data_IF_837641535254
#
_entry.id   IF_837641535254
#
_cell.length_a   1.000
_cell.length_b   1.000
_cell.length_c   1.000
_cell.angle_alpha   90.00
_cell.angle_beta   90.00
_cell.angle_gamma   90.00
#
_symmetry.space_group_name_H-M   'P 1'
#
loop_
_entity.id
_entity.type
_entity.pdbx_description
1 polymer ?
#
# COMPACT_ATOMS: atom_id res chain seq x y z
N UNK A 1 3.65 4.38 -13.63
CA UNK A 1 2.70 4.99 -12.43
C UNK A 1 2.91 4.40 -11.09
N UNK A 2 2.86 5.66 -9.96
CA UNK A 2 3.08 4.91 -8.57
C UNK A 2 1.64 5.66 -8.25
N UNK A 3 0.57 4.74 -7.66
CA UNK A 3 -1.05 4.97 -7.44
C UNK A 3 -1.42 4.71 -5.81
N UNK A 4 -0.55 4.55 -5.27
CA UNK A 4 -0.82 5.14 -3.39
C UNK A 4 0.04 5.49 -2.64
N UNK A 5 -0.53 6.64 -1.70
CA UNK A 5 0.72 6.71 -1.08
C UNK A 5 0.36 7.28 0.46
N UNK A 6 0.80 6.65 1.34
CA UNK A 6 0.56 7.18 2.64
C UNK A 6 1.40 7.71 3.94
N UNK A 7 1.23 9.15 3.79
CA UNK A 7 2.63 9.88 4.53
C UNK A 7 2.17 8.87 6.02
N UNK A 8 3.05 8.12 6.63
CA UNK A 8 3.45 7.64 8.43
C UNK A 8 4.67 8.10 8.40
N UNK A 9 4.13 9.81 9.53
CA UNK A 9 5.25 10.42 10.30
C UNK A 9 5.18 9.87 11.83
N UNK A 10 6.19 8.83 11.85
CA UNK A 10 6.98 8.49 12.97
C UNK A 10 7.78 9.75 13.53
N UNK A 11 7.51 10.42 14.37
CA UNK A 11 7.89 11.38 15.24
C UNK A 11 9.08 10.71 16.49
N UNK A 12 9.81 10.84 16.46
CA UNK A 12 10.87 10.11 17.78
C UNK A 12 10.76 10.84 18.88
N UNK A 13 11.02 9.55 20.24
CA UNK A 13 10.66 9.84 21.24
C UNK A 13 9.34 10.25 21.91
N UNK A 14 8.55 9.73 22.10
CA UNK A 14 6.90 9.50 22.98
C UNK A 14 5.89 7.90 22.13
N UNK A 15 5.72 7.57 23.02
CA UNK A 15 5.41 6.47 23.45
C UNK A 15 3.81 6.00 22.64
N UNK A 16 3.63 6.89 21.33
CA UNK A 16 2.11 5.86 20.24
C UNK A 16 2.67 6.30 18.59
N UNK A 17 2.62 4.91 17.85
CA UNK A 17 2.95 5.27 16.57
C UNK A 17 1.20 5.69 16.91
N UNK A 18 1.14 7.21 16.52
CA UNK A 18 -0.32 7.58 15.94
C UNK A 18 -0.85 6.80 14.55
N UNK A 19 -1.74 5.39 15.30
CA UNK A 19 -2.59 5.00 13.93
C UNK A 19 -3.04 6.25 13.18
N UNK A 20 -2.96 6.51 11.43
CA UNK A 20 -4.26 6.86 11.35
C UNK A 20 -5.05 5.74 10.67
N UNK A 21 -6.24 6.48 11.36
CA UNK A 21 -7.49 5.91 11.40
C UNK A 21 -7.66 4.95 9.62
N UNK A 22 -8.53 4.10 9.35
CA UNK A 22 -8.16 4.34 7.84
C UNK A 22 -8.71 5.40 7.06
N UNK A 23 -8.13 5.79 5.93
CA UNK A 23 -8.57 6.80 4.95
C UNK A 23 -9.67 6.04 4.65
N UNK A 24 -10.77 6.60 3.83
CA UNK A 24 -12.19 6.87 3.63
C UNK A 24 -11.65 5.41 2.24
N UNK A 25 -12.68 4.36 2.87
CA UNK A 25 -12.84 2.77 1.98
C UNK A 25 -12.88 3.40 0.19
N UNK A 26 -12.39 1.98 -0.16
CA UNK A 26 -12.56 2.36 -1.72
C UNK A 26 -13.65 2.02 -1.82
N UNK A 27 -14.30 3.24 -2.65
CA UNK A 27 -15.74 3.30 -3.32
C UNK A 27 -15.97 2.49 -4.27
N UNK A 28 -16.42 1.08 -3.71
CA UNK A 28 -16.88 0.13 -4.73
C UNK A 28 -18.38 0.07 -5.85
N UNK A 29 -18.85 1.53 -5.82
CA UNK A 29 -20.05 1.33 -6.00
C UNK A 29 -19.90 1.99 -7.75
N UNK A 30 -18.79 2.36 -7.95
CA UNK A 30 -18.15 2.47 -9.36
C UNK A 30 -17.27 1.71 -10.09
N UNK A 31 -17.83 1.35 -11.42
CA UNK A 31 -16.75 -0.18 -12.09
C UNK A 31 -15.30 0.69 -12.26
N UNK A 32 -14.29 -0.26 -12.21
CA UNK A 32 -12.83 0.11 -12.08
C UNK A 32 -12.80 1.21 -12.85
N UNK A 33 -13.10 1.52 -14.08
CA UNK A 33 -13.27 2.05 -14.86
C UNK A 33 -13.11 3.85 -14.83
N UNK A 34 -14.30 3.91 -13.92
CA UNK A 34 -14.30 4.96 -12.92
C UNK A 34 -14.02 5.90 -12.20
N UNK A 35 -13.25 4.49 -11.54
CA UNK A 35 -11.93 5.20 -10.48
C UNK A 35 -10.82 5.68 -11.03
N UNK A 36 -10.40 7.25 -10.83
CA UNK A 36 -9.17 7.73 -10.46
C UNK A 36 -7.99 6.45 -9.96
N UNK A 37 -7.02 6.39 -10.76
CA UNK A 37 -5.90 5.31 -10.72
C UNK A 37 -5.34 5.53 -8.62
N UNK A 38 -5.19 6.51 -8.53
CA UNK A 38 -5.03 6.95 -7.19
C UNK A 38 -5.90 6.57 -6.04
N UNK A 39 -7.38 6.45 -6.46
CA UNK A 39 -8.18 6.08 -5.61
C UNK A 39 -8.31 3.82 -5.93
N UNK A 40 -8.20 3.45 -6.50
CA UNK A 40 -7.76 2.23 -6.42
C UNK A 40 -7.37 1.46 -5.23
N UNK A 41 -6.56 2.20 -4.58
CA UNK A 41 -5.85 1.22 -3.46
C UNK A 41 -6.15 2.57 -2.28
N UNK A 42 -6.65 1.94 -1.03
CA UNK A 42 -6.68 2.65 0.17
C UNK A 42 -6.11 2.07 1.03
N UNK A 43 -5.36 2.30 2.28
CA UNK A 43 -4.63 1.41 2.93
C UNK A 43 -4.06 2.34 4.46
N UNK A 44 -4.44 1.44 5.29
CA UNK A 44 -3.67 2.03 6.86
C UNK A 44 -2.16 1.47 7.02
N UNK A 45 -1.63 2.23 8.12
CA UNK A 45 -0.37 1.36 8.42
C UNK A 45 -0.50 1.85 10.37
N UNK A 46 -0.57 0.59 10.63
CA UNK A 46 -0.27 0.67 12.17
C UNK A 46 0.98 0.06 12.70
N UNK A 47 2.28 0.97 12.89
CA UNK A 47 3.08 0.92 13.71
C UNK A 47 3.55 0.39 15.21
N UNK A 48 4.09 -0.37 15.46
CA UNK A 48 4.46 -1.44 17.00
C UNK A 48 5.89 -0.99 17.18
N UNK A 49 6.39 -0.01 18.13
CA UNK A 49 7.77 -0.39 18.80
C UNK A 49 7.94 -2.19 19.91
N UNK A 50 8.68 -3.02 19.34
CA UNK A 50 9.00 -3.78 20.04
C UNK A 50 9.88 -4.11 20.74
N UNK A 51 10.56 -4.96 21.25
CA UNK A 51 12.22 -5.20 21.23
C UNK A 51 13.03 -5.39 20.44
N UNK A 52 12.48 -6.56 19.53
CA UNK A 52 13.44 -6.19 18.82
C UNK A 52 13.32 -5.68 17.04
N UNK A 53 12.58 -4.39 17.14
CA UNK A 53 12.73 -3.13 16.57
C UNK A 53 11.21 -2.78 15.70
N UNK A 54 10.61 -2.07 14.83
CA UNK A 54 9.71 -1.73 14.35
C UNK A 54 9.05 -2.51 13.88
N UNK A 55 7.69 -3.02 14.18
CA UNK A 55 6.95 -3.30 13.37
C UNK A 55 5.77 -2.64 12.56
N UNK A 56 5.62 -2.83 11.35
CA UNK A 56 4.70 -2.09 10.72
C UNK A 56 3.29 -3.15 10.05
N UNK A 57 2.61 -2.90 10.62
CA UNK A 57 1.10 -4.18 9.98
C UNK A 57 0.67 -2.62 8.84
N UNK A 58 0.46 -3.26 7.72
CA UNK A 58 -0.39 -1.87 6.74
C UNK A 58 -1.53 -3.30 6.66
N UNK A 59 -2.90 -2.73 6.57
CA UNK A 59 -3.99 -3.13 5.76
C UNK A 59 -4.83 -2.46 4.94
N UNK A 60 -5.33 -2.81 3.83
CA UNK A 60 -5.86 -1.98 2.74
C UNK A 60 -7.23 -2.35 2.27
N UNK A 61 -7.50 -1.78 1.18
CA UNK A 61 -8.51 -2.21 0.32
C UNK A 61 -8.04 -2.20 -0.98
N UNK A 62 -8.05 -2.87 -2.37
CA UNK A 62 -8.04 -2.55 -3.52
C UNK A 62 -8.84 -2.93 -4.57
N UNK A 63 -9.23 -2.08 -5.74
CA UNK A 63 -10.06 -1.96 -6.65
C UNK A 63 -9.64 -3.49 -7.56
N UNK A 64 -8.31 -3.66 -7.40
CA UNK A 64 -7.99 -4.70 -8.44
C UNK A 64 -8.11 -6.34 -7.83
N UNK A 65 -8.49 -7.15 -8.75
CA UNK A 65 -9.13 -8.53 -8.79
C UNK A 65 -8.10 -8.94 -8.24
N UNK A 66 -8.82 -10.28 -7.27
CA UNK A 66 -8.07 -11.49 -6.82
C UNK A 66 -6.36 -11.67 -6.88
N UNK A 67 -5.97 -12.05 -6.59
CA UNK A 67 -4.48 -12.36 -7.04
C UNK A 67 -3.86 -11.31 -7.36
N UNK A 68 -4.30 -9.98 -7.60
CA UNK A 68 -3.45 -8.86 -7.95
C UNK A 68 -2.20 -8.75 -7.11
N UNK A 69 -1.15 -8.60 -7.17
CA UNK A 69 -0.14 -7.64 -6.29
C UNK A 69 0.19 -6.75 -6.12
N UNK A 70 0.01 -6.10 -4.91
CA UNK A 70 0.45 -4.79 -4.70
C UNK A 70 1.58 -4.85 -4.00
N UNK A 71 2.13 -3.76 -4.21
CA UNK A 71 3.74 -3.58 -3.74
C UNK A 71 3.93 -2.54 -2.73
N UNK A 72 3.96 -2.96 -1.70
CA UNK A 72 4.43 -1.98 0.09
C UNK A 72 5.76 -2.06 -0.01
N UNK A 73 6.20 -0.65 -0.07
CA UNK A 73 7.77 -0.28 0.17
C UNK A 73 8.00 0.66 0.91
N UNK A 74 8.89 0.91 2.01
CA UNK A 74 9.09 1.95 2.89
C UNK A 74 10.29 2.42 2.57
N UNK A 75 10.34 3.91 2.82
CA UNK A 75 11.40 4.92 3.08
C UNK A 75 11.45 5.91 3.64
N UNK A 76 12.43 6.71 3.87
CA UNK A 76 12.76 7.88 4.47
C UNK A 76 11.87 8.94 3.95
N UNK A 77 10.91 9.56 4.72
CA UNK A 77 10.54 10.94 4.17
C UNK A 77 11.33 12.08 3.25
N UNK A 78 10.84 12.41 2.18
CA UNK A 78 12.01 13.40 0.94
C UNK A 78 12.98 12.19 0.45
N UNK A 79 13.37 10.61 0.74
CA UNK A 79 14.07 10.42 -0.04
C UNK A 79 13.67 9.53 -1.34
N UNK A 80 14.31 9.09 -2.31
CA UNK A 80 13.66 8.22 -3.31
C UNK A 80 14.38 6.99 -2.98
N UNK A 81 15.03 7.18 -2.47
CA UNK A 81 15.40 5.07 -2.44
C UNK A 81 14.68 4.19 -1.34
N UNK A 82 13.71 3.03 -1.64
CA UNK A 82 13.44 2.36 -0.55
C UNK A 82 14.49 1.60 0.26
N UNK A 83 14.18 1.79 1.82
CA UNK A 83 14.93 1.13 2.36
C UNK A 83 14.17 -0.74 2.05
N UNK A 84 13.33 -1.19 1.78
CA UNK A 84 12.70 -2.59 1.53
C UNK A 84 11.28 -2.01 1.02
N UNK A 85 11.23 -3.06 0.20
CA UNK A 85 9.60 -3.46 -0.47
C UNK A 85 9.26 -5.02 0.05
N UNK A 86 8.18 -5.20 -0.46
CA UNK A 86 7.19 -6.21 0.00
C UNK A 86 6.22 -6.40 -1.22
N UNK A 87 5.57 -7.59 -1.47
CA UNK A 87 4.55 -8.15 -2.36
C UNK A 87 4.02 -8.56 -1.60
N UNK A 88 2.53 -8.22 -1.79
CA UNK A 88 1.31 -8.58 -1.29
C UNK A 88 0.26 -8.85 -2.47
N UNK A 89 -0.56 -10.40 -2.02
CA UNK A 89 -2.00 -10.34 -3.16
C UNK A 89 -3.04 -10.01 -2.51
N UNK A 90 -4.02 -9.67 -3.25
CA UNK A 90 -5.09 -9.21 -3.04
C UNK A 90 -6.30 -10.12 -2.91
N UNK A 91 -6.70 -10.56 -1.87
CA UNK A 91 -7.87 -11.18 -1.34
C UNK A 91 -9.24 -10.94 -0.60
N UNK A 92 -10.10 -11.15 -1.66
CA UNK A 92 -11.29 -10.36 -1.26
C UNK A 92 -11.50 -8.32 -1.31
N UNK A 93 -10.62 -8.23 -2.35
CA UNK A 93 -10.48 -7.29 -2.87
C UNK A 93 -9.78 -6.36 -1.28
N UNK A 94 -9.22 -6.99 -0.31
CA UNK A 94 -8.43 -6.96 0.53
C UNK A 94 -6.84 -7.20 0.95
N UNK A 95 -6.29 -6.48 1.28
CA UNK A 95 -4.80 -7.29 1.19
C UNK A 95 -3.91 -6.45 2.87
N UNK A 96 -3.48 -7.54 3.24
CA UNK A 96 -2.49 -7.67 4.62
C UNK A 96 -0.92 -7.81 4.77
N UNK A 97 -0.09 -7.46 4.79
CA UNK A 97 1.08 -7.22 5.23
C UNK A 97 1.37 -7.27 6.65
N UNK A 98 2.38 -7.57 7.14
CA UNK A 98 3.09 -7.21 8.60
C UNK A 98 4.30 -7.46 8.39
N UNK A 99 5.13 -6.57 8.76
CA UNK A 99 6.28 -6.03 7.96
C UNK A 99 7.30 -6.11 9.39
N UNK A 100 8.14 -7.07 9.76
CA UNK A 100 8.69 -7.34 10.64
C UNK A 100 10.23 -8.09 10.64
N UNK A 101 11.43 -7.63 11.19
CA UNK A 101 11.54 -6.40 11.80
C UNK A 101 12.35 -5.48 10.88
N UNK A 102 11.56 -4.33 10.90
CA UNK A 102 12.49 -3.52 10.47
C UNK A 102 13.87 -3.43 10.71
N UNK A 103 14.83 -3.36 10.70
CA UNK A 103 16.32 -3.14 11.27
C UNK A 103 16.81 -1.96 12.08
N UNK A 104 16.84 -2.93 13.58
CA UNK A 104 17.10 -1.80 14.85
C UNK A 104 17.22 -0.19 14.76
N UNK A 105 18.27 -0.25 13.70
CA UNK A 105 18.62 1.50 13.74
C UNK A 105 17.69 2.32 12.37
N UNK A 106 16.65 2.60 12.48
CA UNK A 106 16.32 3.53 11.56
C UNK A 106 17.04 5.04 12.78
N UNK A 107 17.65 5.48 11.46
CA UNK A 107 18.38 7.16 12.16
C UNK A 107 16.56 7.73 12.13
N UNK A 108 16.56 8.60 13.30
CA UNK A 108 15.31 9.40 13.76
C UNK A 108 14.93 10.31 12.10
N UNK A 109 13.28 10.26 12.44
CA UNK A 109 12.75 10.80 11.16
C UNK A 109 11.61 10.05 10.88
N UNK A 110 10.81 10.70 9.85
CA UNK A 110 9.79 10.42 9.19
C UNK A 110 10.11 9.09 8.41
N UNK A 111 9.32 8.20 8.55
CA UNK A 111 9.15 7.21 7.12
C UNK A 111 7.92 7.48 6.51
N UNK A 112 8.41 6.46 5.08
CA UNK A 112 6.71 6.76 4.75
C UNK A 112 6.50 5.52 4.40
N UNK A 113 5.35 4.63 3.81
CA UNK A 113 4.34 3.82 3.64
C UNK A 113 3.77 4.00 1.97
N UNK A 114 4.22 3.51 0.88
CA UNK A 114 4.02 3.02 -0.31
C UNK A 114 3.34 1.92 -1.16
N UNK A 115 2.20 2.06 -1.03
CA UNK A 115 1.29 0.67 -1.76
C UNK A 115 0.56 1.06 -3.07
N UNK A 116 1.18 0.18 -3.82
CA UNK A 116 1.26 0.56 -5.50
C UNK A 116 0.60 -0.70 -6.14
N UNK A 117 0.15 -0.55 -7.17
CA UNK A 117 -0.12 -1.85 -7.81
C UNK A 117 1.34 -1.75 -9.32
N UNK A 118 1.42 -2.94 -9.82
CA UNK A 118 2.56 -2.45 -10.55
C UNK A 118 2.14 -3.40 -11.56
N UNK A 119 1.61 -3.37 -12.61
CA UNK A 119 1.42 -4.19 -14.07
C UNK A 119 2.29 -4.85 -14.50
N UNK A 120 3.94 -5.04 -14.51
CA UNK A 120 4.87 -5.43 -14.68
C UNK A 120 4.83 -6.89 -13.77
N UNK A 121 4.54 -6.51 -12.46
CA UNK A 121 4.66 -7.53 -11.55
C UNK A 121 3.46 -8.05 -11.25
N UNK A 122 2.52 -8.42 -12.19
CA UNK A 122 1.08 -9.27 -12.42
C UNK A 122 1.53 -10.30 -13.12
N UNK A 123 0.52 -12.01 -12.66
CA UNK A 123 0.55 -13.16 -13.32
C UNK A 123 -0.03 -12.60 -15.18
N UNK A 124 -0.11 -13.38 -15.70
CA UNK A 124 -0.67 -13.84 -17.44
C UNK A 124 -2.45 -13.42 -16.76
N UNK A 125 -2.78 -14.33 -15.56
CA UNK A 125 -4.24 -14.39 -15.01
C UNK A 125 -4.59 -13.10 -15.07
N UNK A 126 -4.39 -12.77 -13.66
CA UNK A 126 -4.43 -11.41 -13.33
C UNK A 126 -4.33 -10.08 -14.71
N UNK A 127 -3.29 -10.27 -15.52
CA UNK A 127 -3.34 -9.13 -16.48
C UNK A 127 -4.50 -9.66 -17.37
N UNK A 128 -5.34 -10.68 -17.28
CA UNK A 128 -6.17 -10.94 -18.41
C UNK A 128 -7.41 -10.59 -17.60
N UNK A 129 -7.95 -10.68 -16.23
CA UNK A 129 -8.87 -10.18 -15.68
C UNK A 129 -9.28 -9.05 -15.42
N UNK A 130 -7.39 -7.87 -15.09
CA UNK A 130 -7.81 -6.80 -15.24
C UNK A 130 -8.44 -5.89 -16.96
N UNK A 131 -7.89 -6.78 -18.28
CA UNK A 131 -8.26 -6.32 -19.69
C UNK A 131 -9.41 -6.76 -19.54
N UNK A 132 -10.14 -7.63 -19.01
CA UNK A 132 -11.88 -8.27 -19.17
C UNK A 132 -12.40 -7.38 -18.06
N UNK A 133 -12.26 -7.24 -17.29
CA UNK A 133 -13.19 -6.51 -15.82
C UNK A 133 -12.34 -5.19 -16.44
N UNK A 134 -11.98 -4.29 -17.67
CA UNK A 134 -11.95 -3.04 -17.37
C UNK A 134 -11.42 -1.63 -16.55
N UNK A 135 -10.31 -2.39 -15.91
CA UNK A 135 -9.07 -1.75 -15.00
C UNK A 135 -8.23 -1.12 -14.69
N UNK A 136 -8.05 -0.74 -16.72
CA UNK A 136 -7.14 0.31 -17.44
C UNK A 136 -7.77 1.76 -18.23
N UNK A 137 -8.96 1.31 -18.44
CA UNK A 137 -9.72 2.36 -18.80
C UNK A 137 -9.95 3.46 -17.96
N UNK A 138 -8.38 4.89 -17.89
CA UNK A 138 -8.83 6.04 -17.76
C UNK A 138 -9.23 6.85 -19.16
N UNK A 139 -9.94 6.29 -20.04
CA UNK A 139 -10.20 7.01 -21.07
C UNK A 139 -11.47 7.41 -21.21
N UNK A 140 -11.80 8.68 -21.03
CA UNK A 140 -13.15 9.16 -21.46
C UNK A 140 -13.75 8.46 -22.69
N UNK A 141 -14.86 8.31 -22.84
CA UNK A 141 -15.07 8.17 -23.95
C UNK A 141 -15.04 8.81 -25.12
#
# INVERSE_FOLDING_TARGET
MRLGFLLLVLLGLGSSVRAQSMPERVDFSKPPSEVEAYNKVRFAVRGERTAKGLVLTVEGEAYYPDGAVIKIALRYWKQTRYLTSWKVKVEDRQFRATLRPVPRRLPGGALTVEAWFALAEQTPETKRAMKDGGYFSCSPP
#
